data_IF_785898070109
#
_entry.id   IF_785898070109
#
_cell.length_a   1.000
_cell.length_b   1.000
_cell.length_c   1.000
_cell.angle_alpha   90.00
_cell.angle_beta   90.00
_cell.angle_gamma   90.00
#
_symmetry.space_group_name_H-M   'P 1'
#
loop_
_entity.id
_entity.type
_entity.pdbx_description
1 polymer ?
#
# COMPACT_ATOMS: atom_id res chain seq x y z
N UNK A 1 4.80 17.99 -7.27
CA UNK A 1 4.77 16.40 -7.00
C UNK A 1 5.61 16.06 -5.81
N UNK A 2 4.99 15.99 -4.64
CA UNK A 2 6.19 15.01 -3.62
C UNK A 2 6.04 13.30 -3.95
N UNK A 3 7.56 13.36 -3.55
CA UNK A 3 7.62 12.00 -3.90
C UNK A 3 7.30 11.03 -2.75
N UNK A 4 6.54 9.87 -2.89
CA UNK A 4 6.91 9.13 -1.96
C UNK A 4 7.88 8.72 -1.37
N UNK A 5 8.20 9.14 0.14
CA UNK A 5 8.93 8.50 0.96
C UNK A 5 8.75 6.82 1.52
N UNK A 6 10.08 6.14 2.03
CA UNK A 6 9.82 4.94 2.35
C UNK A 6 8.75 4.59 3.36
N UNK A 7 8.53 5.80 4.77
CA UNK A 7 7.95 5.37 5.71
C UNK A 7 6.73 5.76 5.31
N UNK A 8 6.23 6.26 4.05
CA UNK A 8 4.63 6.99 3.41
C UNK A 8 4.32 5.32 3.08
N UNK A 9 5.27 5.07 2.27
CA UNK A 9 4.96 3.52 1.34
C UNK A 9 4.95 2.52 2.72
N UNK A 10 5.50 2.19 3.77
CA UNK A 10 5.57 1.47 4.40
C UNK A 10 3.64 1.41 5.49
N UNK A 11 3.17 2.47 5.05
CA UNK A 11 2.18 2.90 6.02
C UNK A 11 1.61 2.22 5.06
N UNK A 12 1.57 2.70 3.76
CA UNK A 12 0.97 2.08 2.74
C UNK A 12 0.20 0.87 2.48
N UNK A 13 1.43 0.09 2.61
CA UNK A 13 1.67 -1.46 2.84
C UNK A 13 0.52 -1.37 3.71
N UNK A 14 1.09 -1.36 5.11
CA UNK A 14 0.40 -1.96 5.89
C UNK A 14 -1.62 -1.82 6.05
N UNK A 15 -1.54 -0.59 5.37
CA UNK A 15 -3.30 -0.34 5.27
C UNK A 15 -3.68 -1.23 4.00
N UNK A 16 -2.79 -1.74 3.16
CA UNK A 16 -3.10 -2.59 2.12
C UNK A 16 -2.83 -4.01 2.38
N UNK A 17 -2.39 -4.82 3.37
CA UNK A 17 -2.50 -6.07 4.26
C UNK A 17 -3.75 -5.68 5.07
N UNK A 18 -4.34 -4.28 5.79
CA UNK A 18 -5.24 -4.72 6.20
C UNK A 18 -6.94 -4.53 5.83
N UNK A 19 -6.83 -4.20 4.34
CA UNK A 19 -8.07 -3.99 3.15
C UNK A 19 -8.42 -4.80 2.31
N UNK A 20 -9.35 -6.11 1.79
CA UNK A 20 -9.19 -6.60 1.16
C UNK A 20 -8.84 -5.82 -0.18
N UNK A 21 -8.32 -6.43 -1.05
CA UNK A 21 -7.83 -5.18 -1.97
C UNK A 21 -9.09 -4.71 -3.20
N UNK A 22 -10.13 -5.44 -3.37
CA UNK A 22 -11.36 -5.27 -3.78
C UNK A 22 -12.05 -3.84 -3.09
N UNK A 23 -12.05 -3.93 -1.83
CA UNK A 23 -12.26 -2.71 -1.14
C UNK A 23 -11.29 -1.51 -1.08
N UNK A 24 -10.45 -1.29 -1.56
CA UNK A 24 -9.48 -0.44 -1.87
C UNK A 24 -9.99 1.05 -2.31
N UNK A 25 -11.24 1.73 -1.69
CA UNK A 25 -11.93 2.62 -2.19
C UNK A 25 -11.27 3.82 -1.56
N UNK A 26 -11.52 5.16 -2.06
CA UNK A 26 -11.45 6.15 -1.63
C UNK A 26 -12.80 6.92 -0.97
N UNK A 27 -13.23 6.43 -0.21
CA UNK A 27 -14.52 6.44 0.05
C UNK A 27 -14.30 5.31 1.75
N UNK A 28 -13.09 4.49 1.33
CA UNK A 28 -13.30 3.56 2.85
C UNK A 28 -12.80 4.31 3.89
N UNK A 29 -13.60 4.00 5.16
CA UNK A 29 -12.93 4.57 6.60
C UNK A 29 -10.98 4.57 6.61
N UNK A 30 -10.96 3.63 6.52
CA UNK A 30 -9.18 3.27 6.91
C UNK A 30 -8.54 4.20 5.89
N UNK A 31 -8.90 3.74 4.55
CA UNK A 31 -8.24 4.74 3.54
C UNK A 31 -8.35 6.43 3.92
N UNK A 32 -9.74 6.84 4.31
CA UNK A 32 -9.48 8.14 4.42
C UNK A 32 -8.62 8.83 5.81
N UNK A 33 -8.64 7.87 6.77
CA UNK A 33 -7.67 7.95 8.02
C UNK A 33 -6.15 8.09 7.76
N UNK A 34 -6.02 7.09 7.31
CA UNK A 34 -4.62 7.00 7.12
C UNK A 34 -4.15 7.84 5.93
N UNK A 35 -4.71 8.61 5.15
CA UNK A 35 -4.57 9.27 4.27
C UNK A 35 -4.25 10.85 4.12
N UNK A 36 -5.46 11.23 5.53
CA UNK A 36 -4.95 12.21 6.50
C UNK A 36 -3.68 11.80 7.60
N UNK A 37 -3.43 11.22 7.79
CA UNK A 37 -2.05 11.06 8.92
C UNK A 37 -1.18 11.24 8.09
N UNK A 38 -1.27 10.53 6.82
CA UNK A 38 0.04 11.02 5.38
C UNK A 38 -0.07 12.59 4.70
N UNK A 39 -1.00 13.30 5.22
CA UNK A 39 -1.26 14.51 4.43
C UNK A 39 -1.19 14.69 3.16
N UNK A 40 -1.80 13.22 2.91
CA UNK A 40 -2.05 13.20 1.15
C UNK A 40 -3.94 12.89 0.90
N UNK A 41 -4.41 12.73 -0.16
CA UNK A 41 -5.47 12.53 -0.53
C UNK A 41 -5.92 10.82 -0.81
N UNK A 42 -7.28 10.30 -0.75
CA UNK A 42 -7.33 9.50 -0.45
C UNK A 42 -7.54 8.40 -1.75
N UNK A 43 -7.58 9.38 -2.81
CA UNK A 43 -7.15 9.11 -4.05
C UNK A 43 -5.71 8.21 -3.91
N UNK A 44 -4.96 9.43 -3.86
CA UNK A 44 -3.39 9.08 -3.47
C UNK A 44 -2.57 8.04 -2.81
N UNK A 45 -3.73 7.62 -2.11
CA UNK A 45 -3.41 6.73 -1.07
C UNK A 45 -3.85 5.36 -1.78
N UNK A 46 -5.14 5.26 -2.25
CA UNK A 46 -5.77 4.27 -3.46
C UNK A 46 -5.00 4.28 -4.46
N UNK A 47 -4.81 4.82 -5.12
CA UNK A 47 -3.21 4.84 -6.28
C UNK A 47 -2.33 3.99 -5.54
N UNK A 48 -1.32 4.28 -4.68
CA UNK A 48 0.13 3.82 -4.10
C UNK A 48 -0.72 2.50 -3.75
N UNK A 49 -1.90 1.90 -2.92
CA UNK A 49 -2.27 0.54 -2.79
C UNK A 49 -2.18 -0.26 -4.28
N UNK A 50 -2.33 0.21 -5.16
CA UNK A 50 -2.63 0.10 -6.41
C UNK A 50 -1.16 -0.54 -6.88
N UNK A 51 -0.58 0.57 -6.86
CA UNK A 51 0.87 -0.09 -7.43
C UNK A 51 1.13 -1.06 -6.50
N UNK A 52 0.96 -1.10 -5.03
CA UNK A 52 1.49 -2.16 -4.06
C UNK A 52 0.84 -3.52 -4.57
N UNK A 53 -0.05 -4.00 -4.44
CA UNK A 53 -1.08 -4.89 -5.13
C UNK A 53 -0.50 -5.49 -6.48
N UNK A 54 0.15 -4.73 -7.28
CA UNK A 54 0.41 -4.95 -8.92
C UNK A 54 1.57 -6.47 -8.38
N UNK A 55 2.36 -6.30 -7.03
CA UNK A 55 3.62 -6.82 -6.68
C UNK A 55 3.11 -8.37 -5.81
N UNK A 56 1.90 -8.30 -5.42
CA UNK A 56 0.85 -9.34 -4.89
C UNK A 56 0.80 -10.82 -6.36
N UNK A 57 1.78 -11.79 -5.51
CA UNK A 57 1.01 -13.31 -6.11
C UNK A 57 0.08 -14.00 -6.55
N UNK A 58 -0.63 -13.64 -4.97
CA UNK A 58 -1.91 -14.49 -4.79
C UNK A 58 -3.20 -13.22 -5.31
N UNK A 59 -3.03 -12.30 -5.67
CA UNK A 59 -4.07 -11.42 -6.83
C UNK A 59 -3.53 -11.92 -7.57
N UNK A 60 -2.38 -11.67 -8.65
CA UNK A 60 -2.53 -12.31 -9.89
C UNK A 60 -2.94 -13.74 -10.15
N UNK A 61 -2.83 -14.98 -8.89
CA UNK A 61 -3.25 -15.93 -8.69
C UNK A 61 -4.98 -16.12 -9.05
N UNK A 62 -5.51 -14.93 -8.55
CA UNK A 62 -7.36 -14.57 -8.76
C UNK A 62 -7.51 -13.93 -9.91
N UNK A 63 -6.13 -13.73 -10.83
CA UNK A 63 -6.73 -13.01 -12.27
C UNK A 63 -6.94 -11.20 -11.80
N UNK A 64 -6.54 -10.58 -10.72
CA UNK A 64 -6.18 -9.51 -10.33
C UNK A 64 -5.30 -8.62 -10.62
N UNK A 65 -5.08 -7.81 -11.51
CA UNK A 65 -4.27 -6.88 -11.39
C UNK A 65 -3.94 -5.64 -10.84
N UNK A 66 -3.35 -5.36 -10.32
CA UNK A 66 -3.01 -4.27 -9.70
C UNK A 66 -2.39 -2.90 -10.88
N UNK A 67 -1.98 -1.69 -10.38
CA UNK A 67 -1.16 -0.67 -11.53
C UNK A 67 -0.06 -1.46 -12.29
N UNK A 68 -0.23 -0.82 -13.54
CA UNK A 68 0.98 -2.05 -14.32
C UNK A 68 2.27 -0.88 -14.29
N UNK A 69 1.98 0.81 -14.04
CA UNK A 69 3.27 1.02 -13.51
C UNK A 69 3.01 1.66 -12.11
N UNK A 70 4.53 1.45 -11.60
CA UNK A 70 4.67 2.18 -10.07
C UNK A 70 6.13 2.04 -9.65
N UNK A 71 6.47 2.84 -8.73
CA UNK A 71 8.13 3.02 -8.86
C UNK A 71 9.12 1.40 -8.20
N UNK A 72 10.09 2.10 -7.77
CA UNK A 72 11.11 1.08 -7.64
C UNK A 72 10.27 0.55 -5.91
N UNK A 73 10.65 1.71 -5.28
CA UNK A 73 9.84 1.74 -3.29
C UNK A 73 8.94 1.18 -3.07
N UNK A 74 8.01 0.63 -3.68
CA UNK A 74 7.18 -0.22 -3.56
C UNK A 74 7.40 -1.70 -3.80
N UNK A 75 8.47 -1.84 -4.72
CA UNK A 75 9.11 -3.39 -4.84
C UNK A 75 10.36 -3.33 -3.46
N UNK A 76 10.74 -2.42 -3.32
CA UNK A 76 11.85 -2.34 -2.14
C UNK A 76 11.17 -2.90 -0.91
N UNK A 77 9.83 -2.09 -0.23
CA UNK A 77 9.00 -2.15 0.95
C UNK A 77 7.88 -3.81 0.53
N UNK A 78 7.67 -4.10 -0.78
CA UNK A 78 7.36 -5.49 -0.73
C UNK A 78 8.12 -6.52 -0.76
N UNK A 79 9.24 -6.44 -0.89
CA UNK A 79 10.46 -7.40 -0.96
C UNK A 79 10.61 -7.78 0.64
N UNK A 80 10.59 -6.60 1.46
CA UNK A 80 11.17 -6.40 2.94
C UNK A 80 9.69 -7.11 3.73
N UNK A 81 8.59 -6.78 3.58
CA UNK A 81 7.39 -7.11 4.74
C UNK A 81 6.52 -8.19 3.89
N UNK A 82 6.58 -8.84 2.77
CA UNK A 82 5.59 -9.22 1.83
C UNK A 82 6.10 -10.89 2.45
N UNK A 83 6.89 -11.18 2.97
CA UNK A 83 7.48 -12.50 3.54
C UNK A 83 7.69 -12.31 5.59
N UNK A 84 7.45 -11.25 5.68
CA UNK A 84 8.21 -11.10 7.38
C UNK A 84 7.12 -9.81 7.99
N UNK A 85 5.85 -10.54 8.27
CA UNK A 85 4.31 -9.10 8.98
C UNK A 85 4.87 -8.88 10.32
N UNK A 86 5.41 -9.90 11.00
CA UNK A 86 5.83 -9.16 12.28
C UNK A 86 6.94 -7.81 12.44
N UNK A 87 7.91 -7.90 11.48
CA UNK A 87 8.62 -6.72 11.31
C UNK A 87 8.06 -5.43 10.65
N UNK A 88 6.61 -5.83 9.86
CA UNK A 88 5.83 -4.50 9.35
C UNK A 88 5.18 -4.02 10.62
N UNK A 89 4.44 -4.74 11.43
CA UNK A 89 3.90 -4.10 12.61
C UNK A 89 4.78 -2.75 13.09
N UNK A 90 5.58 -3.21 13.95
CA UNK A 90 7.11 -2.83 14.26
C UNK A 90 7.25 -1.17 13.58
N UNK A 91 7.41 -1.08 12.48
CA UNK A 91 7.95 -0.15 11.60
C UNK A 91 6.77 0.51 10.87
N UNK A 92 5.70 0.35 10.94
CA UNK A 92 3.93 0.97 10.05
C UNK A 92 4.17 1.85 11.01
N UNK A 93 4.08 1.63 12.91
CA UNK A 93 3.60 2.49 13.79
C UNK A 93 4.37 3.40 14.56
N UNK A 94 5.95 3.89 13.94
CA UNK A 94 6.88 4.51 14.17
C UNK A 94 6.44 5.59 13.35
#
# INVERSE_FOLDING_TARGET
MNNWTREETIIAFNVYCKIPFRNSSKTHPLIIKYANILGRSPSALCMKIGNIGRLDPDLKKQGITGLIHGANIEKEVWKEFYRNPEHLAFESER
#
